data_IF_002022655516
#
_entry.id   IF_002022655516
#
_cell.length_a   1.000
_cell.length_b   1.000
_cell.length_c   1.000
_cell.angle_alpha   90.00
_cell.angle_beta   90.00
_cell.angle_gamma   90.00
#
_symmetry.space_group_name_H-M   'P 1'
#
loop_
_entity.id
_entity.type
_entity.pdbx_description
1 polymer ?
#
# COMPACT_ATOMS: atom_id res chain seq x y z
N UNK A 1 6.02 8.75 -25.62
CA UNK A 1 6.45 8.24 -24.55
C UNK A 1 5.26 7.16 -24.22
N UNK A 2 5.97 6.27 -23.59
CA UNK A 2 4.85 5.02 -23.53
C UNK A 2 3.88 5.42 -22.28
N UNK A 3 2.73 5.42 -22.87
CA UNK A 3 2.01 5.49 -21.68
C UNK A 3 2.07 4.33 -20.16
N UNK A 4 2.25 4.59 -19.35
CA UNK A 4 2.72 3.66 -18.13
C UNK A 4 0.91 3.22 -17.61
N UNK A 5 0.36 2.08 -17.66
CA UNK A 5 -0.83 1.76 -16.97
C UNK A 5 -1.00 0.83 -15.77
N UNK A 6 -1.79 1.05 -14.90
CA UNK A 6 -1.97 0.13 -13.80
C UNK A 6 -1.71 -1.03 -14.26
N UNK A 7 -2.36 -1.50 -15.64
CA UNK A 7 -2.01 -2.57 -16.14
C UNK A 7 -0.74 -3.46 -16.40
N UNK A 8 -0.29 -2.55 -16.31
CA UNK A 8 1.41 -3.06 -16.43
C UNK A 8 2.02 -3.42 -15.00
N UNK A 9 1.69 -3.10 -13.62
CA UNK A 9 1.72 -2.99 -12.80
C UNK A 9 1.77 -4.56 -12.18
N UNK A 10 2.86 -5.63 -12.00
CA UNK A 10 2.75 -7.06 -11.77
C UNK A 10 1.60 -7.05 -10.40
N UNK A 11 1.82 -6.35 -9.31
CA UNK A 11 0.99 -6.15 -7.80
C UNK A 11 -0.16 -6.58 -8.51
N UNK A 12 -0.64 -5.41 -9.68
CA UNK A 12 -2.04 -5.59 -9.95
C UNK A 12 -2.47 -6.85 -10.86
N UNK A 13 -1.63 -7.66 -11.60
CA UNK A 13 -1.66 -8.63 -12.14
C UNK A 13 -1.98 -9.57 -11.24
N UNK A 14 -1.47 -9.94 -10.09
CA UNK A 14 -1.14 -10.81 -9.05
C UNK A 14 -2.81 -10.55 -8.30
N UNK A 15 -2.85 -9.32 -7.70
CA UNK A 15 -4.26 -9.39 -7.64
C UNK A 15 -5.44 -9.76 -8.06
N UNK A 16 -5.38 -9.57 -9.42
CA UNK A 16 -6.48 -10.05 -10.20
C UNK A 16 -6.43 -11.58 -10.19
N UNK A 17 -5.49 -12.14 -10.29
CA UNK A 17 -5.52 -13.77 -10.15
C UNK A 17 -6.11 -14.50 -9.24
N UNK A 18 -5.28 -13.70 -7.89
CA UNK A 18 -5.63 -13.96 -6.59
C UNK A 18 -7.09 -13.58 -6.33
N UNK A 19 -7.84 -13.15 -6.84
CA UNK A 19 -9.68 -12.62 -6.83
C UNK A 19 -10.07 -13.99 -7.34
N UNK A 20 -9.43 -14.30 -8.52
CA UNK A 20 -10.28 -15.26 -9.81
C UNK A 20 -10.06 -16.57 -8.88
N UNK A 21 -8.98 -16.91 -8.50
CA UNK A 21 -8.79 -17.93 -7.31
C UNK A 21 -9.86 -18.24 -6.66
N UNK A 22 -10.10 -16.92 -5.96
CA UNK A 22 -10.86 -17.45 -4.47
C UNK A 22 -12.19 -17.03 -4.55
N UNK A 23 -12.92 -16.82 -5.73
CA UNK A 23 -13.78 -16.98 -6.70
C UNK A 23 -14.03 -18.42 -6.64
N UNK A 24 -13.13 -18.94 -7.61
CA UNK A 24 -13.18 -20.56 -7.79
C UNK A 24 -13.49 -21.59 -6.75
N UNK A 25 -12.16 -21.16 -5.72
CA UNK A 25 -12.29 -21.67 -4.48
C UNK A 25 -13.47 -21.95 -3.73
N UNK A 26 -14.51 -20.68 -3.76
CA UNK A 26 -15.21 -20.70 -2.76
C UNK A 26 -16.77 -21.17 -3.48
N UNK A 27 -16.65 -21.09 -4.69
CA UNK A 27 -17.76 -21.34 -5.70
C UNK A 27 -18.82 -21.98 -5.10
N UNK A 28 -18.66 -23.20 -4.28
CA UNK A 28 -19.65 -24.05 -3.89
C UNK A 28 -19.57 -23.85 -2.49
N UNK A 29 -19.24 -22.91 -2.30
CA UNK A 29 -19.13 -23.17 -0.70
C UNK A 29 -20.73 -22.10 0.32
N UNK A 30 -20.93 -23.21 0.90
CA UNK A 30 -22.31 -22.90 1.44
C UNK A 30 -22.64 -21.57 2.58
N UNK A 31 -21.29 -21.30 3.22
CA UNK A 31 -21.04 -20.47 4.12
C UNK A 31 -21.11 -18.86 3.73
N UNK A 32 -22.23 -18.44 3.27
CA UNK A 32 -22.80 -17.05 2.07
C UNK A 32 -21.68 -16.48 3.16
N UNK A 33 -21.88 -15.47 3.89
CA UNK A 33 -21.23 -14.57 4.45
C UNK A 33 -19.79 -14.43 4.31
N UNK A 34 -19.13 -15.26 4.77
CA UNK A 34 -17.18 -15.24 5.13
C UNK A 34 -17.12 -15.49 3.86
N UNK A 35 -17.55 -16.43 2.29
CA UNK A 35 -17.57 -16.53 0.73
C UNK A 35 -17.56 -14.71 0.38
N UNK A 36 -18.25 -13.94 0.75
CA UNK A 36 -18.76 -12.55 0.09
C UNK A 36 -17.83 -11.40 0.72
N UNK A 37 -17.25 -11.68 2.02
CA UNK A 37 -16.34 -10.95 2.37
C UNK A 37 -14.98 -11.37 1.53
N UNK A 38 -14.67 -12.69 1.82
CA UNK A 38 -13.36 -12.85 0.84
C UNK A 38 -13.13 -12.75 -0.42
N UNK A 39 -14.33 -12.29 -1.56
CA UNK A 39 -13.98 -12.46 -2.90
C UNK A 39 -14.31 -10.70 -3.02
N UNK A 40 -15.20 -10.00 -1.99
CA UNK A 40 -14.65 -8.59 -1.83
C UNK A 40 -13.21 -7.87 -1.12
N UNK A 41 -12.49 -8.83 -0.38
CA UNK A 41 -11.50 -8.39 0.12
C UNK A 41 -10.34 -8.48 -0.86
N UNK A 42 -10.74 -9.52 -1.75
CA UNK A 42 -9.48 -10.10 -2.70
C UNK A 42 -9.74 -9.28 -4.29
N UNK A 43 -10.99 -8.55 -4.95
CA UNK A 43 -11.19 -8.12 -5.51
C UNK A 43 -10.66 -6.24 -5.39
N UNK A 44 -10.70 -5.68 -3.95
CA UNK A 44 -10.77 -4.49 -3.30
C UNK A 44 -8.75 -4.98 -3.88
N UNK A 45 -8.52 -5.61 -3.66
CA UNK A 45 -6.88 -5.61 -3.80
C UNK A 45 -6.36 -5.33 -5.12
N UNK A 46 -6.84 -5.63 -6.18
CA UNK A 46 -6.43 -5.20 -7.55
C UNK A 46 -7.67 -3.03 -7.99
N UNK A 47 -8.66 -3.56 -7.29
CA UNK A 47 -9.46 -2.08 -7.47
C UNK A 47 -8.76 -0.66 -7.07
N UNK A 48 -8.17 -1.35 -5.81
CA UNK A 48 -7.80 -0.20 -5.06
C UNK A 48 -6.73 0.17 -6.04
N UNK A 49 -5.51 -0.69 -6.33
CA UNK A 49 -4.71 -0.51 -7.12
C UNK A 49 -4.66 0.61 -8.32
N UNK A 50 -5.63 -0.06 -9.33
CA UNK A 50 -6.41 0.50 -10.25
C UNK A 50 -7.20 1.98 -10.23
N UNK A 51 -7.82 1.93 -9.04
CA UNK A 51 -8.11 3.23 -8.42
C UNK A 51 -7.10 4.48 -7.55
N UNK A 52 -6.04 3.72 -7.22
CA UNK A 52 -4.99 5.21 -6.72
C UNK A 52 -3.96 5.17 -7.94
N UNK A 53 -3.70 4.51 -8.95
CA UNK A 53 -3.27 4.45 -10.00
C UNK A 53 -3.64 5.80 -11.26
N UNK A 54 -5.01 6.07 -11.05
CA UNK A 54 -5.92 7.07 -11.55
C UNK A 54 -5.63 7.89 -11.04
N UNK A 55 -5.68 8.53 -9.56
CA UNK A 55 -5.02 9.62 -9.26
C UNK A 55 -3.78 10.29 -9.47
N UNK A 56 -4.66 12.28 -9.46
CA UNK A 56 -4.05 13.13 -9.94
C UNK A 56 -2.31 12.85 -8.75
N UNK A 57 -2.34 12.44 -7.42
CA UNK A 57 -0.82 12.67 -6.84
C UNK A 57 -0.55 11.55 -6.52
N UNK A 58 1.07 11.56 -6.32
CA UNK A 58 2.01 10.14 -5.96
C UNK A 58 1.27 10.13 -4.16
N UNK A 59 1.06 10.75 -3.04
CA UNK A 59 0.32 11.16 -2.04
C UNK A 59 -1.04 10.16 -1.92
N UNK A 60 -2.05 10.35 -3.23
CA UNK A 60 -3.23 10.09 -3.36
C UNK A 60 -3.38 8.12 -3.36
N UNK A 61 -2.17 7.66 -4.56
CA UNK A 61 -1.98 6.80 -4.86
C UNK A 61 -1.25 5.75 -3.84
N UNK A 62 -0.42 6.25 -2.57
CA UNK A 62 0.49 5.47 -1.80
C UNK A 62 -0.75 4.96 -0.43
N UNK A 63 -2.11 5.91 -0.37
CA UNK A 63 -3.21 5.42 0.57
C UNK A 63 -3.69 4.74 -0.26
N UNK A 64 -4.43 4.89 -1.57
CA UNK A 64 -4.95 3.52 -2.45
C UNK A 64 -4.20 2.33 -1.89
N UNK A 65 -2.63 2.46 -2.47
CA UNK A 65 -2.35 1.04 -1.81
C UNK A 65 -1.77 0.79 -0.40
N UNK A 66 -2.19 1.14 0.47
CA UNK A 66 -2.24 0.90 1.80
C UNK A 66 -3.70 -0.13 2.41
N UNK A 67 -4.63 0.56 0.90
CA UNK A 67 -5.83 0.37 1.58
C UNK A 67 -6.14 -1.27 0.87
N UNK A 68 -5.55 -1.26 -0.54
CA UNK A 68 -5.04 -3.00 -1.09
C UNK A 68 -4.10 -3.81 -0.16
N UNK A 69 -2.89 -3.49 0.64
CA UNK A 69 -2.77 -3.98 1.55
C UNK A 69 -3.13 -4.33 2.58
N UNK A 70 -4.61 -3.34 3.11
CA UNK A 70 -5.20 -4.06 4.18
C UNK A 70 -6.04 -4.41 3.46
N UNK A 71 -6.76 -4.91 2.56
CA UNK A 71 -7.29 -6.25 2.02
C UNK A 71 -6.75 -7.47 1.69
N UNK A 72 -5.57 -7.17 1.66
CA UNK A 72 -4.31 -8.42 1.42
C UNK A 72 -4.51 -9.04 2.90
N UNK A 73 -3.97 -8.21 3.94
CA UNK A 73 -4.16 -8.99 5.19
C UNK A 73 -5.56 -9.71 6.02
N UNK A 74 -6.85 -8.79 5.81
CA UNK A 74 -7.89 -9.11 5.88
C UNK A 74 -8.22 -10.58 5.23
N UNK A 75 -8.28 -10.71 3.80
CA UNK A 75 -8.13 -12.47 2.62
C UNK A 75 -7.58 -12.68 3.75
N UNK A 76 -6.16 -12.37 4.02
CA UNK A 76 -5.41 -13.45 4.52
C UNK A 76 -5.81 -14.18 5.74
N UNK A 77 -6.41 -13.27 6.77
CA UNK A 77 -6.72 -13.53 7.76
C UNK A 77 -8.46 -14.54 7.72
N UNK A 78 -8.77 -14.22 6.69
CA UNK A 78 -10.27 -15.08 6.34
C UNK A 78 -9.88 -16.10 5.98
N UNK A 79 -8.76 -16.41 5.35
CA UNK A 79 -8.13 -17.79 4.91
C UNK A 79 -7.95 -19.04 5.47
N UNK A 80 -7.12 -18.12 6.90
CA UNK A 80 -6.77 -19.09 8.12
C UNK A 80 -8.49 -19.70 8.79
N UNK A 81 -8.94 -18.48 8.92
CA UNK A 81 -10.33 -19.02 9.41
C UNK A 81 -11.18 -19.92 8.79
N UNK A 82 -10.89 -19.50 7.16
CA UNK A 82 -12.10 -20.88 6.38
C UNK A 82 -11.38 -21.98 6.60
N UNK A 83 -9.94 -22.31 6.50
CA UNK A 83 -9.24 -23.23 6.87
C UNK A 83 -9.88 -24.02 8.49
N UNK A 84 -9.71 -23.12 9.41
CA UNK A 84 -10.11 -23.84 10.75
C UNK A 84 -11.89 -23.84 10.78
N UNK A 85 -12.67 -23.69 10.13
CA UNK A 85 -13.81 -23.76 9.84
C UNK A 85 -14.22 -24.74 8.48
N UNK A 86 -13.30 -25.63 8.56
CA UNK A 86 -13.18 -26.70 7.44
C UNK A 86 -14.01 -26.32 5.98
N UNK A 87 -13.76 -24.94 5.69
CA UNK A 87 -14.29 -24.59 4.57
C UNK A 87 -13.47 -24.84 3.22
N UNK A 88 -12.03 -24.46 3.76
CA UNK A 88 -10.72 -24.75 2.58
C UNK A 88 -9.96 -25.27 2.98
N UNK A 89 -8.73 -26.46 2.32
CA UNK A 89 -8.22 -27.30 2.57
C UNK A 89 -6.75 -26.58 2.57
N UNK A 90 -5.82 -27.44 3.98
CA UNK A 90 -5.07 -26.54 4.56
C UNK A 90 -3.98 -25.99 2.92
N UNK A 91 -3.77 -27.01 1.89
CA UNK A 91 -3.13 -27.10 0.94
C UNK A 91 -3.27 -25.76 0.05
N UNK A 92 -4.78 -25.59 -0.40
CA UNK A 92 -5.36 -24.45 -1.03
C UNK A 92 -4.57 -23.12 -0.61
N UNK A 93 -5.28 -22.88 0.90
CA UNK A 93 -5.08 -21.87 1.47
C UNK A 93 -3.83 -21.55 1.58
N UNK A 94 -2.45 -22.47 1.86
CA UNK A 94 -1.23 -22.44 1.77
C UNK A 94 -0.65 -21.60 0.87
N UNK A 95 -1.12 -21.91 -0.43
CA UNK A 95 -0.58 -21.06 -1.67
C UNK A 95 -1.01 -20.08 -2.03
N UNK A 96 -2.56 -19.43 -1.16
CA UNK A 96 -3.00 -18.31 -1.62
C UNK A 96 -2.32 -17.31 -0.70
N UNK A 97 -2.28 -17.95 0.76
CA UNK A 97 -1.52 -16.97 2.11
C UNK A 97 -0.07 -16.79 1.45
N UNK A 98 0.34 -17.47 0.73
CA UNK A 98 2.09 -17.29 0.57
C UNK A 98 1.81 -16.29 -0.57
N UNK A 99 1.43 -16.26 -1.62
CA UNK A 99 0.68 -15.13 -2.28
C UNK A 99 0.23 -13.97 -1.92
N UNK A 100 -0.47 -13.87 -1.10
CA UNK A 100 -0.74 -12.29 -0.32
C UNK A 100 0.09 -11.52 0.83
N UNK A 101 0.78 -12.91 0.71
CA UNK A 101 2.06 -11.97 1.79
C UNK A 101 2.68 -11.56 0.44
N UNK A 102 3.32 -11.59 -0.15
CA UNK A 102 4.47 -10.99 -1.80
C UNK A 102 3.54 -10.21 -2.06
N UNK A 103 2.22 -10.30 -2.53
CA UNK A 103 1.28 -8.77 -2.48
C UNK A 103 1.71 -7.92 -1.53
N UNK A 104 1.69 -8.02 -0.24
CA UNK A 104 1.91 -7.23 0.82
C UNK A 104 2.74 -6.71 0.74
N UNK A 105 4.01 -7.40 0.56
CA UNK A 105 5.42 -6.99 0.70
C UNK A 105 5.56 -6.02 -0.81
N UNK A 106 5.23 -5.97 -2.29
CA UNK A 106 4.84 -5.47 -3.22
C UNK A 106 4.50 -3.76 -2.99
N UNK A 107 3.18 -4.12 -2.45
CA UNK A 107 2.34 -3.30 -2.13
C UNK A 107 2.88 -2.06 -1.56
N UNK A 108 3.61 -2.25 -0.04
CA UNK A 108 4.15 -1.43 0.76
C UNK A 108 5.54 -1.02 -0.07
N UNK A 109 6.57 -1.59 -0.98
CA UNK A 109 7.42 -1.72 -1.52
C UNK A 109 7.30 -0.06 -2.77
N UNK A 110 6.03 -0.37 -2.96
CA UNK A 110 5.18 0.58 -3.99
C UNK A 110 4.82 2.19 -3.07
N UNK A 111 4.46 1.79 -2.24
CA UNK A 111 3.50 2.57 -1.54
C UNK A 111 5.00 3.44 -0.69
N UNK A 112 5.97 3.07 -0.47
CA UNK A 112 6.98 3.86 -0.29
C UNK A 112 7.78 4.50 -0.91
N UNK A 113 7.98 3.80 -2.58
CA UNK A 113 8.04 4.70 -3.64
C UNK A 113 7.77 5.64 -4.03
N UNK A 114 6.26 5.76 -3.87
CA UNK A 114 5.14 6.90 -3.88
C UNK A 114 5.52 8.01 -3.13
N UNK A 115 5.86 7.67 -1.90
CA UNK A 115 5.53 8.89 -1.07
C UNK A 115 7.10 9.14 -0.97
N UNK A 116 7.94 8.57 -1.71
CA UNK A 116 9.18 9.14 -1.92
C UNK A 116 9.44 10.27 -2.96
N UNK A 117 8.70 10.28 -3.78
CA UNK A 117 8.24 11.35 -5.15
C UNK A 117 7.99 12.58 -4.61
N UNK A 118 7.01 12.44 -3.27
CA UNK A 118 6.17 13.55 -2.40
C UNK A 118 7.22 14.63 -1.88
N UNK A 119 8.12 13.76 -1.40
CA UNK A 119 9.50 14.78 -0.72
C UNK A 119 10.40 15.21 -1.54
N UNK A 120 10.56 14.66 -2.68
CA UNK A 120 11.28 15.64 -3.87
C UNK A 120 10.59 16.71 -4.55
N UNK A 121 9.57 16.40 -4.86
CA UNK A 121 9.03 17.97 -5.07
C UNK A 121 8.57 19.22 -4.13
N UNK A 122 9.11 18.68 -2.82
CA UNK A 122 8.93 19.99 -1.70
C UNK A 122 10.19 20.09 -1.39
N UNK A 123 11.46 20.58 -1.72
CA UNK A 123 13.03 20.49 -1.46
C UNK A 123 12.81 21.81 -0.27
N UNK A 124 11.51 22.57 -0.05
CA UNK A 124 11.24 23.98 0.42
C UNK A 124 11.53 24.01 2.54
N UNK A 125 11.48 22.92 2.77
CA UNK A 125 11.94 22.84 4.47
C UNK A 125 13.26 22.57 4.66
N UNK A 126 13.97 22.63 4.40
CA UNK A 126 15.28 22.72 4.92
C UNK A 126 16.56 23.87 4.36
N UNK A 127 16.13 25.32 4.55
CA UNK A 127 17.11 26.19 4.85
C UNK A 127 16.19 27.36 5.10
N UNK A 128 16.71 27.84 6.06
CA UNK A 128 17.78 28.56 6.96
C UNK A 128 17.32 29.04 8.30
N UNK A 129 18.35 28.84 9.12
CA UNK A 129 18.89 29.68 10.26
C UNK A 129 20.16 29.17 11.06
N UNK A 130 21.19 29.76 10.50
CA UNK A 130 22.45 29.87 10.80
C UNK A 130 23.08 31.28 10.05
N UNK A 131 22.49 32.50 10.76
CA UNK A 131 23.35 33.42 10.87
C UNK A 131 23.14 34.56 11.88
N UNK A 132 23.26 35.12 12.86
CA UNK A 132 23.62 36.09 13.78
C UNK A 132 25.24 36.03 14.18
N UNK A 133 26.37 36.47 13.20
CA UNK A 133 27.38 36.65 14.06
C UNK A 133 27.77 37.67 14.97
N UNK A 134 28.67 37.75 15.44
CA UNK A 134 28.51 39.27 16.83
C UNK A 134 28.88 40.55 17.05
N UNK A 135 28.13 41.29 17.46
CA UNK A 135 28.34 42.40 17.67
C UNK A 135 29.21 43.04 18.36
N UNK A 136 30.47 43.40 17.71
CA UNK A 136 31.77 44.21 18.38
C UNK A 136 31.91 46.07 18.02
N UNK A 137 31.27 46.56 18.73
CA UNK A 137 31.88 48.48 19.46
C UNK A 137 32.47 48.57 20.33
N UNK A 138 33.69 48.82 20.26
CA UNK A 138 34.15 49.42 21.18
C UNK A 138 34.71 50.81 20.95
N UNK A 139 34.28 51.55 21.92
CA UNK A 139 35.37 52.46 22.77
C UNK A 139 35.22 53.72 23.56
N UNK A 140 35.59 53.22 24.76
CA UNK A 140 35.95 54.50 25.83
C UNK A 140 35.34 56.29 25.80
N UNK A 141 34.87 56.77 27.22
CA UNK A 141 35.57 57.68 27.65
C UNK A 141 35.12 57.87 29.16
N UNK A 142 36.22 57.86 29.93
CA UNK A 142 36.14 57.74 31.69
C UNK A 142 36.84 59.91 31.51
N UNK A 143 37.30 59.85 32.46
CA UNK A 143 37.24 59.96 33.66
C UNK A 143 36.56 61.55 34.32
N UNK A 144 36.06 61.35 35.65
CA UNK A 144 36.46 62.12 36.89
C UNK A 144 35.41 61.95 37.83
#
# INVERSE_FOLDING_TARGET
>A
MSYFSFEDLDVWKRGCRVAVEICSLLRDSREWGLRDQMIRAAISISSNIAEGAERSTPRDFARFLDVARGSAAELRTQLYIAVRAEMVSDQAANSLIMELKEISSMLYSLSQQQRAKVKEEDPSHFTLNTSHSPDTSHSAAEPR
#
